data_IF_915685877896
#
_entry.id   IF_915685877896
#
_cell.length_a   1.000
_cell.length_b   1.000
_cell.length_c   1.000
_cell.angle_alpha   90.00
_cell.angle_beta   90.00
_cell.angle_gamma   90.00
#
_symmetry.space_group_name_H-M   'P 1'
#
loop_
_entity.id
_entity.type
_entity.pdbx_description
1 polymer ?
#
# COMPACT_ATOMS: atom_id res chain seq x y z
N UNK A 1 -13.17 8.47 -12.21
CA UNK A 1 -13.03 8.84 -10.64
C UNK A 1 -12.05 8.61 -10.36
N UNK A 2 -10.68 9.43 -9.52
CA UNK A 2 -9.97 9.36 -9.55
C UNK A 2 -10.14 9.09 -7.51
N UNK A 3 -9.43 8.08 -7.29
CA UNK A 3 -9.61 7.63 -5.90
C UNK A 3 -8.61 8.88 -4.94
N UNK A 4 -9.38 9.10 -4.39
CA UNK A 4 -8.80 10.06 -3.22
C UNK A 4 -9.88 9.56 -1.64
N UNK A 5 -8.62 8.84 -0.66
CA UNK A 5 -8.93 8.27 0.86
C UNK A 5 -9.72 9.69 1.43
N UNK A 6 -10.94 9.33 2.36
CA UNK A 6 -11.44 10.25 3.14
C UNK A 6 -10.94 9.59 4.77
N UNK A 7 -10.94 11.12 5.03
CA UNK A 7 -10.15 11.12 6.53
C UNK A 7 -9.04 10.30 6.48
N UNK A 8 -7.84 10.79 6.12
CA UNK A 8 -6.40 10.72 6.04
C UNK A 8 -5.99 11.31 6.99
N UNK A 9 -5.38 10.74 8.49
CA UNK A 9 -4.87 11.03 9.44
C UNK A 9 -3.60 10.94 9.57
N UNK A 10 -2.75 11.81 9.87
CA UNK A 10 -1.31 11.39 9.95
C UNK A 10 -0.96 10.64 9.02
N UNK A 11 0.82 10.93 8.73
CA UNK A 11 1.77 10.09 7.53
C UNK A 11 2.51 9.75 8.45
N UNK A 12 3.55 8.09 8.19
CA UNK A 12 4.58 7.71 8.42
C UNK A 12 4.92 7.38 7.20
N UNK A 13 6.81 7.41 8.25
CA UNK A 13 7.54 6.96 7.03
C UNK A 13 7.82 5.23 7.13
N UNK A 14 7.16 4.65 8.13
CA UNK A 14 7.42 3.12 8.29
C UNK A 14 6.37 2.26 7.79
N UNK A 15 6.42 1.28 7.77
CA UNK A 15 5.16 0.50 6.72
C UNK A 15 5.15 -0.92 7.43
N UNK A 16 4.08 -1.83 7.17
CA UNK A 16 4.06 -3.34 7.81
C UNK A 16 4.01 -4.39 6.92
N UNK A 17 4.44 -5.67 6.62
CA UNK A 17 4.08 -5.80 5.74
C UNK A 17 2.78 -6.50 5.44
N UNK A 18 1.93 -6.38 4.57
CA UNK A 18 0.69 -6.14 3.97
C UNK A 18 -0.37 -5.26 4.26
N UNK A 19 0.52 -3.93 4.59
CA UNK A 19 0.07 -2.29 4.09
C UNK A 19 -0.07 -1.94 3.11
N UNK A 20 -1.61 -1.32 2.96
CA UNK A 20 -1.68 -0.37 1.62
C UNK A 20 -1.72 1.28 2.09
N UNK A 21 -1.16 1.29 1.40
CA UNK A 21 -1.26 3.01 1.63
C UNK A 21 -1.32 3.67 0.95
N UNK A 22 -1.92 5.18 0.88
CA UNK A 22 -1.89 6.32 0.53
C UNK A 22 -0.41 7.09 0.37
N UNK A 23 0.27 7.62 -0.72
CA UNK A 23 1.14 9.21 -0.73
C UNK A 23 0.69 10.26 -0.97
N UNK A 24 -0.03 11.09 -0.75
CA UNK A 24 -0.79 12.44 -0.57
C UNK A 24 0.57 13.29 -1.68
N UNK A 25 1.77 13.19 -1.63
CA UNK A 25 2.40 13.60 -2.32
C UNK A 25 2.88 13.56 -3.81
N UNK A 26 2.18 12.30 -4.01
CA UNK A 26 2.63 11.83 -5.54
C UNK A 26 1.33 11.22 -5.94
N UNK A 27 -0.35 11.35 -5.18
CA UNK A 27 -1.40 10.41 -5.27
C UNK A 27 -1.44 9.31 -5.64
N UNK A 28 -0.66 8.47 -5.51
CA UNK A 28 -0.43 6.75 -5.89
C UNK A 28 -0.75 6.08 -4.57
N UNK A 29 -1.40 4.55 -4.83
CA UNK A 29 -1.20 4.09 -3.76
C UNK A 29 -0.02 3.29 -3.71
N UNK A 30 0.39 2.80 -2.90
CA UNK A 30 1.36 0.84 -1.93
C UNK A 30 1.09 -0.11 -1.61
N UNK A 31 0.93 -1.08 -2.30
CA UNK A 31 0.96 -1.80 -1.41
C UNK A 31 2.27 -2.86 -1.09
N UNK A 32 2.87 -2.93 0.49
CA UNK A 32 3.97 -3.35 0.78
C UNK A 32 3.86 -4.61 1.08
N UNK A 33 4.60 -5.53 0.45
CA UNK A 33 4.32 -7.09 0.96
C UNK A 33 5.70 -7.52 1.02
N UNK A 34 6.80 -6.88 1.46
CA UNK A 34 8.20 -7.45 1.91
C UNK A 34 9.06 -6.33 2.02
N UNK A 35 9.96 -6.92 3.27
CA UNK A 35 10.56 -5.76 3.73
C UNK A 35 12.16 -6.41 3.72
N UNK A 36 13.51 -5.45 3.27
CA UNK A 36 14.90 -5.90 3.56
C UNK A 36 15.25 -4.83 4.46
N UNK A 37 15.75 -5.31 5.93
CA UNK A 37 16.02 -4.24 6.81
C UNK A 37 15.26 -3.10 7.69
N UNK A 38 14.01 -3.40 7.60
CA UNK A 38 13.05 -2.50 7.98
C UNK A 38 13.51 -1.08 7.40
N UNK A 39 13.14 -0.67 5.90
CA UNK A 39 13.89 1.02 5.54
C UNK A 39 12.31 2.04 5.90
N UNK A 40 13.29 3.22 6.70
CA UNK A 40 12.30 4.14 6.43
C UNK A 40 12.05 4.66 5.13
N UNK A 41 10.65 4.71 4.74
CA UNK A 41 10.35 5.50 3.65
C UNK A 41 11.14 7.38 3.26
N UNK A 42 11.43 7.71 2.27
CA UNK A 42 11.51 9.05 2.26
C UNK A 42 10.72 9.88 2.22
N UNK A 43 9.58 9.05 2.07
CA UNK A 43 8.42 10.06 2.23
C UNK A 43 7.17 9.77 3.23
N UNK A 44 6.23 10.49 3.37
CA UNK A 44 5.27 9.70 4.19
C UNK A 44 3.96 9.55 3.66
N UNK A 45 3.52 8.18 4.32
CA UNK A 45 2.59 7.40 3.66
C UNK A 45 1.57 6.83 4.80
N UNK A 46 0.16 7.24 4.34
CA UNK A 46 -0.78 7.10 5.02
C UNK A 46 -1.70 5.34 5.07
N UNK A 47 -1.82 4.51 6.00
CA UNK A 47 -2.27 3.59 5.92
C UNK A 47 -3.70 3.63 5.43
N UNK A 48 -4.10 3.08 4.67
CA UNK A 48 -5.45 3.11 4.44
C UNK A 48 -6.09 1.97 4.61
N UNK A 49 -5.42 0.81 4.31
CA UNK A 49 -5.52 -0.75 4.46
C UNK A 49 -4.34 -1.80 4.69
N UNK A 50 -5.25 -2.84 4.61
CA UNK A 50 -4.52 -4.29 4.72
C UNK A 50 -4.32 -5.07 4.19
N UNK A 51 -3.72 -6.03 3.56
CA UNK A 51 -3.99 -7.48 3.04
C UNK A 51 -3.88 -8.70 4.27
N UNK A 52 -4.98 -9.28 4.12
CA UNK A 52 -5.21 -10.34 5.09
C UNK A 52 -5.01 -11.43 4.63
N UNK A 53 -4.59 -11.79 3.40
CA UNK A 53 -4.61 -13.17 2.93
C UNK A 53 -3.42 -13.63 2.94
N UNK A 54 -2.57 -14.53 2.24
CA UNK A 54 -1.08 -14.82 2.14
C UNK A 54 -0.68 -13.43 0.77
N UNK A 55 0.77 -13.03 1.33
CA UNK A 55 1.41 -11.79 0.48
C UNK A 55 2.10 -12.58 -0.47
N UNK A 56 2.73 -14.18 -0.70
CA UNK A 56 3.32 -14.85 -1.39
C UNK A 56 3.02 -14.56 -2.61
N UNK A 57 1.87 -13.91 -2.82
CA UNK A 57 1.19 -14.41 -4.24
C UNK A 57 1.64 -13.35 -5.27
N UNK A 58 1.94 -12.07 -4.43
CA UNK A 58 2.45 -10.30 -4.78
C UNK A 58 4.41 -10.88 -5.61
N UNK A 59 5.26 -12.13 -4.75
CA UNK A 59 6.07 -12.90 -5.63
C UNK A 59 5.80 -13.05 -6.72
N UNK A 60 5.23 -13.57 -7.79
CA UNK A 60 4.86 -14.11 -8.66
C UNK A 60 4.33 -12.93 -9.55
N UNK A 61 4.13 -11.91 -9.36
CA UNK A 61 3.71 -10.43 -10.11
C UNK A 61 4.69 -10.25 -10.86
N UNK A 62 4.25 -9.98 -12.64
CA UNK A 62 5.30 -9.18 -13.00
C UNK A 62 5.88 -8.06 -13.38
N UNK A 63 6.57 -7.38 -13.85
CA UNK A 63 6.77 -5.99 -13.76
C UNK A 63 5.04 -4.89 -13.92
N UNK A 64 4.55 -5.49 -14.23
CA UNK A 64 3.31 -4.11 -14.54
C UNK A 64 2.06 -5.64 -14.63
N UNK A 65 1.37 -5.21 -13.21
CA UNK A 65 0.13 -6.28 -13.11
C UNK A 65 -1.11 -5.07 -12.55
N UNK A 66 -2.50 -5.59 -13.30
CA UNK A 66 -4.02 -4.25 -13.20
C UNK A 66 -4.54 -4.78 -11.83
N UNK A 67 -4.22 -4.08 -10.97
CA UNK A 67 -5.03 -4.59 -9.78
C UNK A 67 -6.61 -3.62 -9.45
N UNK A 68 -7.31 -4.49 -9.03
CA UNK A 68 -8.65 -3.89 -8.70
C UNK A 68 -9.13 -4.18 -7.41
N UNK A 69 -9.63 -3.32 -6.60
CA UNK A 69 -10.24 -3.22 -5.45
C UNK A 69 -11.77 -3.18 -5.56
N UNK A 70 -12.30 -4.07 -4.65
CA UNK A 70 -13.74 -4.24 -4.38
C UNK A 70 -14.01 -4.13 -3.32
N UNK A 71 -15.26 -4.23 -2.59
CA UNK A 71 -15.40 -4.55 -1.42
C UNK A 71 -15.86 -5.95 -1.76
N UNK A 72 -15.27 -6.49 -0.47
CA UNK A 72 -15.97 -8.53 0.09
C UNK A 72 -17.44 -8.25 0.09
N UNK A 73 -17.51 -9.79 -0.38
CA UNK A 73 -18.84 -10.18 -0.60
C UNK A 73 -19.35 -10.97 0.92
#
# INVERSE_FOLDING_TARGET
MDFYPENLEGGQKNFENGDITYCEAHHNMAIFYTQIDHPNLSVDVVPIGRVTSDLAVFENFDSREEITFSLAQ
#
